data_IF_860565020945
#
_entry.id   IF_860565020945
#
_cell.length_a   1.000
_cell.length_b   1.000
_cell.length_c   1.000
_cell.angle_alpha   90.00
_cell.angle_beta   90.00
_cell.angle_gamma   90.00
#
_symmetry.space_group_name_H-M   'P 1'
#
loop_
_entity.id
_entity.type
_entity.pdbx_description
1 polymer ?
#
# COMPACT_ATOMS: atom_id res chain seq x y z
N UNK A 1 -14.02 -0.28 38.69
CA UNK A 1 -12.59 0.23 38.02
C UNK A 1 -12.18 0.35 37.22
N UNK A 2 -12.10 2.08 36.61
CA UNK A 2 -11.95 1.92 35.14
C UNK A 2 -10.48 2.18 35.00
N UNK A 3 -10.00 1.69 34.10
CA UNK A 3 -8.61 1.70 33.57
C UNK A 3 -8.80 1.86 31.69
N UNK A 4 -9.08 2.08 30.77
CA UNK A 4 -9.41 2.49 29.59
C UNK A 4 -7.70 3.46 28.86
N UNK A 5 -6.85 2.37 29.01
CA UNK A 5 -5.42 2.98 28.46
C UNK A 5 -5.99 4.09 27.09
N UNK A 6 -5.74 5.10 27.42
CA UNK A 6 -5.92 6.12 26.12
C UNK A 6 -5.21 5.89 25.06
N UNK A 7 -6.46 5.89 23.78
CA UNK A 7 -6.19 6.46 22.69
C UNK A 7 -4.45 7.25 22.20
N UNK A 8 -3.17 6.52 21.72
CA UNK A 8 -3.07 7.35 21.25
C UNK A 8 -1.96 6.26 19.72
N UNK A 9 -2.99 5.30 19.15
CA UNK A 9 -2.64 4.67 18.06
C UNK A 9 -2.02 5.40 16.92
N UNK A 10 -2.73 6.95 17.05
CA UNK A 10 -3.13 7.36 15.32
C UNK A 10 -2.24 8.25 14.75
N UNK A 11 -0.54 8.61 15.56
CA UNK A 11 0.04 9.37 14.66
C UNK A 11 1.18 8.41 13.50
N UNK A 12 1.71 7.63 14.24
CA UNK A 12 3.13 6.96 13.95
C UNK A 12 2.46 6.04 12.89
N UNK A 13 1.46 5.08 13.02
CA UNK A 13 1.14 4.64 12.25
C UNK A 13 0.09 4.95 10.78
N UNK A 14 0.31 6.08 11.33
CA UNK A 14 -1.01 6.75 9.67
C UNK A 14 0.15 6.99 9.05
N UNK A 15 1.64 7.28 9.46
CA UNK A 15 2.58 7.54 8.49
C UNK A 15 3.20 6.36 7.58
N UNK A 16 2.89 5.21 8.52
CA UNK A 16 3.93 3.94 7.69
C UNK A 16 2.50 3.73 7.26
N UNK A 17 1.45 3.82 7.45
CA UNK A 17 0.20 3.29 6.26
C UNK A 17 0.09 4.45 4.88
N UNK A 18 0.91 5.75 4.68
CA UNK A 18 1.01 6.46 3.82
C UNK A 18 1.80 6.22 3.05
N UNK A 19 2.90 5.57 3.58
CA UNK A 19 4.03 5.08 3.01
C UNK A 19 3.58 3.62 1.48
N UNK A 20 3.10 2.71 2.73
CA UNK A 20 2.40 1.64 2.58
C UNK A 20 1.33 1.26 1.29
N UNK A 21 0.11 2.77 1.45
CA UNK A 21 -0.14 2.97 0.02
C UNK A 21 0.09 3.68 -1.40
N UNK A 22 1.12 4.65 -0.59
CA UNK A 22 1.39 5.10 -1.87
C UNK A 22 2.34 3.63 -2.74
N UNK A 23 3.27 3.07 -2.53
CA UNK A 23 3.76 1.41 -3.02
C UNK A 23 2.60 0.93 -3.74
N UNK A 24 1.27 0.89 -2.98
CA UNK A 24 0.38 -0.11 -3.84
C UNK A 24 -0.40 0.86 -4.83
N UNK A 25 -0.36 2.08 -4.78
CA UNK A 25 -0.81 3.12 -5.88
C UNK A 25 -0.33 3.04 -7.06
N UNK A 26 0.69 3.06 -6.50
CA UNK A 26 2.29 3.31 -7.73
C UNK A 26 1.75 1.81 -8.50
N UNK A 27 2.04 0.76 -8.07
CA UNK A 27 1.69 -0.57 -8.86
C UNK A 27 0.26 -0.93 -9.07
N UNK A 28 -0.54 -0.45 -8.66
CA UNK A 28 -2.02 -0.24 -9.39
C UNK A 28 -1.83 0.05 -10.76
N UNK A 29 -1.24 1.93 -10.58
CA UNK A 29 -1.36 2.55 -11.62
C UNK A 29 -0.49 2.01 -12.72
N UNK A 30 0.96 1.08 -12.31
CA UNK A 30 1.53 0.24 -13.56
C UNK A 30 0.48 -0.69 -13.80
N UNK A 31 -0.24 -1.80 -13.32
CA UNK A 31 -0.96 -2.45 -13.61
C UNK A 31 -2.46 -1.87 -14.30
N UNK A 32 -2.74 -0.74 -14.70
CA UNK A 32 -4.24 0.31 -15.27
C UNK A 32 -3.15 0.44 -16.36
N UNK A 33 -1.69 0.72 -16.74
CA UNK A 33 -0.89 0.80 -17.55
C UNK A 33 -0.67 -0.08 -18.38
N UNK A 34 -0.75 -1.56 -18.42
CA UNK A 34 -0.67 -2.93 -18.77
C UNK A 34 0.95 -2.77 -18.42
N UNK A 35 1.34 -2.03 -17.70
CA UNK A 35 3.02 -2.45 -17.29
C UNK A 35 3.05 -3.50 -16.01
N UNK A 36 2.91 -4.44 -16.47
CA UNK A 36 3.03 -5.44 -15.18
C UNK A 36 5.08 -5.89 -15.27
N UNK A 37 5.51 -5.52 -15.84
CA UNK A 37 7.13 -5.76 -15.80
C UNK A 37 7.83 -4.40 -15.32
N UNK A 38 7.12 -3.57 -14.77
CA UNK A 38 7.70 -2.62 -14.09
C UNK A 38 8.72 -2.77 -12.78
N UNK A 39 9.92 -2.34 -12.64
CA UNK A 39 10.47 -3.45 -11.92
C UNK A 39 11.25 -2.32 -10.47
N UNK A 40 11.05 -2.46 -9.81
CA UNK A 40 11.03 -2.30 -7.83
C UNK A 40 11.41 -0.59 -8.41
N UNK A 41 12.38 -0.41 -8.85
CA UNK A 41 13.24 1.31 -8.79
C UNK A 41 12.19 1.67 -9.32
N UNK A 42 11.24 1.61 -10.70
CA UNK A 42 10.01 2.47 -11.51
C UNK A 42 9.09 2.26 -10.47
N UNK A 43 9.15 1.81 -9.50
CA UNK A 43 7.82 1.56 -9.13
C UNK A 43 8.06 2.54 -7.70
N UNK A 44 9.34 2.63 -6.88
CA UNK A 44 9.56 3.50 -5.62
C UNK A 44 9.33 4.88 -6.18
N UNK A 45 10.14 5.03 -7.86
CA UNK A 45 10.28 6.89 -8.13
C UNK A 45 9.15 7.11 -8.14
N UNK A 46 7.56 6.30 -8.99
CA UNK A 46 6.41 6.94 -8.62
C UNK A 46 6.07 7.05 -7.52
N UNK A 47 6.04 6.21 -6.79
CA UNK A 47 5.70 6.29 -5.23
C UNK A 47 6.34 7.51 -4.32
N UNK A 48 7.60 7.91 -4.78
CA UNK A 48 8.26 9.13 -4.20
C UNK A 48 8.48 8.43 -2.49
N UNK A 49 9.24 7.19 -3.11
CA UNK A 49 9.82 6.78 -1.45
C UNK A 49 11.51 6.45 -2.02
N UNK A 50 12.02 6.25 -1.37
CA UNK A 50 13.60 5.70 -1.00
C UNK A 50 13.69 4.71 -0.85
N UNK A 51 14.80 3.73 -1.56
CA UNK A 51 14.55 2.34 -1.68
C UNK A 51 14.86 1.93 -0.26
N UNK A 52 15.23 2.55 0.70
CA UNK A 52 15.54 1.22 2.31
C UNK A 52 14.12 1.96 2.59
N UNK A 53 12.75 2.88 2.42
CA UNK A 53 11.79 2.87 2.55
C UNK A 53 10.42 1.31 2.18
N UNK A 54 11.05 0.94 0.74
CA UNK A 54 10.71 -0.09 0.28
C UNK A 54 10.88 -1.08 1.23
N UNK A 55 11.82 -1.05 1.03
CA UNK A 55 12.54 -2.81 1.75
C UNK A 55 12.08 -3.31 3.20
N UNK A 56 11.70 -1.91 3.72
CA UNK A 56 10.94 -1.48 5.29
C UNK A 56 9.75 -2.36 4.73
N UNK A 57 8.73 -2.57 3.84
CA UNK A 57 7.39 -2.28 3.86
C UNK A 57 7.41 -3.60 3.13
N UNK A 58 8.65 -4.22 1.83
CA UNK A 58 8.10 -5.27 0.78
C UNK A 58 9.56 -5.80 0.45
N UNK A 59 9.86 -7.14 0.30
CA UNK A 59 10.97 -7.79 -0.20
C UNK A 59 11.12 -8.27 -1.27
N UNK A 60 9.59 -8.02 -2.45
CA UNK A 60 10.08 -8.16 -3.62
C UNK A 60 8.86 -7.38 -4.70
N UNK A 61 9.32 -7.20 -5.78
CA UNK A 61 7.86 -6.78 -6.55
C UNK A 61 6.63 -7.42 -6.39
N UNK A 62 6.93 -8.43 -6.55
CA UNK A 62 5.43 -9.87 -6.63
C UNK A 62 4.74 -9.39 -5.55
N UNK A 63 5.77 -9.35 -4.11
CA UNK A 63 4.49 -9.49 -2.84
C UNK A 63 3.97 -7.39 -2.96
N UNK A 64 4.44 -6.65 -3.46
CA UNK A 64 3.76 -5.44 -3.69
C UNK A 64 2.64 -5.57 -5.02
N UNK A 65 2.59 -6.53 -5.81
CA UNK A 65 1.55 -6.49 -6.90
C UNK A 65 0.76 -7.16 -6.18
N UNK A 66 1.19 -8.68 -5.60
CA UNK A 66 0.18 -9.06 -4.87
C UNK A 66 -0.80 -8.35 -3.60
N UNK A 67 -0.51 -7.52 -2.75
CA UNK A 67 -0.82 -6.44 -2.13
C UNK A 67 -1.63 -5.60 -2.66
N UNK A 68 -1.38 -4.86 -3.82
CA UNK A 68 -2.04 -4.07 -5.01
C UNK A 68 -3.45 -4.46 -5.54
N UNK A 69 -2.86 -6.00 -5.81
CA UNK A 69 -4.41 -6.86 -6.72
C UNK A 69 -5.16 -6.88 -5.42
N UNK A 70 -4.72 -7.63 -3.97
CA UNK A 70 -5.91 -7.64 -3.30
C UNK A 70 -6.89 -6.21 -2.73
N UNK A 71 -5.87 -5.28 -2.19
CA UNK A 71 -6.12 -3.72 -2.25
C UNK A 71 -7.43 -3.31 -2.77
N UNK A 72 -7.03 -3.32 -4.28
CA UNK A 72 -8.01 -3.27 -5.55
C UNK A 72 -9.58 -4.15 -5.61
N UNK A 73 -9.39 -5.15 -5.08
CA UNK A 73 -10.21 -6.24 -5.35
C UNK A 73 -10.93 -5.60 -4.33
N UNK A 74 -10.16 -5.39 -2.52
CA UNK A 74 -11.64 -4.92 -1.65
C UNK A 74 -12.20 -4.20 -1.82
N UNK A 75 -11.47 -3.14 -2.69
CA UNK A 75 -11.91 -1.59 -3.18
C UNK A 75 -13.36 -1.94 -4.00
N UNK A 76 -13.19 -2.73 -4.69
CA UNK A 76 -14.52 -3.42 -5.73
C UNK A 76 -15.03 -4.10 -4.42
N UNK A 77 -14.87 -4.64 -3.83
CA UNK A 77 -16.05 -5.84 -3.20
C UNK A 77 -16.99 -4.68 -2.10
N UNK A 78 -16.09 -3.58 -1.73
CA UNK A 78 -16.67 -2.48 -0.65
C UNK A 78 -17.79 -1.93 -1.72
N UNK A 79 -17.79 -1.61 -3.01
CA UNK A 79 -18.19 -1.13 -3.96
C UNK A 79 -19.70 -1.92 -4.00
N UNK A 80 -19.47 -2.73 -4.00
CA UNK A 80 -20.52 -4.05 -4.71
C UNK A 80 -21.88 -4.88 -3.39
N UNK A 81 -21.29 -4.20 -2.18
CA UNK A 81 -22.55 -4.86 -0.84
C UNK A 81 -23.23 -3.53 -0.78
N UNK A 82 -23.07 -2.87 -0.97
CA UNK A 82 -24.17 -1.68 -1.34
C UNK A 82 -25.81 -1.74 -1.75
N UNK A 83 -26.58 -2.51 -1.46
CA UNK A 83 -27.96 -2.15 -1.25
C UNK A 83 -28.85 -1.63 -0.18
#
# INVERSE_FOLDING_TARGET
MAEQITDAPNCLDRRESRTRAALVRAAESFMAAEKLTASMLEVAQVADVGMGTFYNHFHAEEELFHVAVEDALDRHDASSAGC
#
